data_IF_276787075239
#
_entry.id   IF_276787075239
#
_cell.length_a   1.000
_cell.length_b   1.000
_cell.length_c   1.000
_cell.angle_alpha   90.00
_cell.angle_beta   90.00
_cell.angle_gamma   90.00
#
_symmetry.space_group_name_H-M   'P 1'
#
loop_
_entity.id
_entity.type
_entity.pdbx_description
1 polymer ?
#
# COMPACT_ATOMS: atom_id res chain seq x y z
N UNK A 1 -9.24 2.29 -54.22
CA UNK A 1 -9.78 2.10 -52.47
C UNK A 1 -11.41 2.79 -52.63
N UNK A 2 -11.85 2.01 -52.01
CA UNK A 2 -13.16 1.79 -51.67
C UNK A 2 -12.97 2.27 -50.17
N UNK A 3 -13.96 3.23 -50.07
CA UNK A 3 -13.75 4.05 -48.57
C UNK A 3 -14.25 3.22 -47.61
N UNK A 4 -14.17 3.15 -46.24
CA UNK A 4 -14.00 2.46 -45.08
C UNK A 4 -15.55 2.03 -44.95
N UNK A 5 -16.64 2.85 -45.50
CA UNK A 5 -18.09 3.37 -45.47
C UNK A 5 -18.52 2.58 -46.24
N UNK A 6 -18.28 1.81 -47.10
CA UNK A 6 -18.73 1.43 -48.55
C UNK A 6 -18.84 -0.19 -48.24
N UNK A 7 -17.90 -0.81 -47.43
CA UNK A 7 -17.99 -1.84 -46.94
C UNK A 7 -19.02 -2.64 -45.86
N UNK A 8 -19.81 -1.72 -45.30
CA UNK A 8 -20.58 -2.05 -44.34
C UNK A 8 -22.26 -2.04 -44.99
N UNK A 9 -22.34 -1.49 -46.02
CA UNK A 9 -23.92 -1.65 -46.52
C UNK A 9 -24.63 -2.79 -47.40
N UNK A 10 -23.77 -4.11 -46.96
CA UNK A 10 -24.49 -5.06 -47.85
C UNK A 10 -24.00 -6.28 -47.01
N UNK A 11 -25.05 -6.58 -46.16
CA UNK A 11 -25.15 -7.92 -45.53
C UNK A 11 -25.96 -7.65 -44.13
N UNK A 12 -27.54 -7.89 -43.99
CA UNK A 12 -27.65 -8.28 -42.64
C UNK A 12 -26.81 -9.59 -41.90
N UNK A 13 -26.38 -10.34 -42.46
CA UNK A 13 -25.36 -11.42 -42.72
C UNK A 13 -24.04 -11.19 -41.54
N UNK A 14 -23.60 -9.34 -41.81
CA UNK A 14 -22.31 -9.11 -41.25
C UNK A 14 -22.89 -8.84 -38.94
N UNK A 15 -23.99 -8.94 -39.48
CA UNK A 15 -24.22 -8.38 -37.46
C UNK A 15 -24.47 -9.54 -36.75
N UNK A 16 -24.98 -10.76 -37.34
CA UNK A 16 -24.94 -11.95 -36.86
C UNK A 16 -23.59 -12.61 -36.86
N UNK A 17 -22.55 -12.24 -37.69
CA UNK A 17 -21.26 -12.78 -37.60
C UNK A 17 -20.81 -12.00 -37.13
N UNK A 18 -20.81 -10.59 -37.18
CA UNK A 18 -20.08 -9.86 -35.95
C UNK A 18 -20.41 -10.11 -34.55
N UNK A 19 -21.49 -10.30 -33.90
CA UNK A 19 -21.95 -10.86 -32.72
C UNK A 19 -21.07 -12.83 -32.48
N UNK A 20 -21.49 -12.62 -33.32
CA UNK A 20 -20.67 -14.73 -33.24
C UNK A 20 -19.57 -14.25 -33.39
N UNK A 21 -18.79 -13.36 -33.94
CA UNK A 21 -17.66 -13.26 -33.80
C UNK A 21 -16.51 -12.54 -32.72
N UNK A 22 -17.95 -11.97 -32.08
CA UNK A 22 -17.16 -11.37 -30.96
C UNK A 22 -17.61 -12.14 -29.82
N UNK A 23 -18.32 -12.68 -29.34
CA UNK A 23 -18.84 -13.84 -28.44
C UNK A 23 -17.59 -14.77 -29.42
N UNK A 24 -17.57 -15.77 -29.92
CA UNK A 24 -16.91 -16.69 -30.44
C UNK A 24 -14.65 -16.43 -30.42
N UNK A 25 -14.90 -15.13 -30.60
CA UNK A 25 -13.27 -14.74 -30.44
C UNK A 25 -13.09 -14.57 -28.74
N UNK A 26 -14.03 -15.21 -27.61
CA UNK A 26 -13.89 -15.18 -26.48
C UNK A 26 -12.73 -14.27 -26.04
N UNK A 27 -12.73 -12.68 -26.65
CA UNK A 27 -11.79 -11.51 -26.56
C UNK A 27 -11.86 -11.12 -24.61
N UNK A 28 -11.12 -12.18 -24.12
CA UNK A 28 -10.60 -11.47 -22.94
C UNK A 28 -10.15 -10.49 -23.38
N UNK A 29 -11.09 -9.22 -22.94
CA UNK A 29 -10.18 -7.40 -23.72
C UNK A 29 -10.04 -7.61 -22.33
N UNK A 30 -8.40 -7.13 -22.33
CA UNK A 30 -7.51 -6.64 -21.24
C UNK A 30 -8.04 -5.26 -21.21
N UNK A 31 -9.20 -5.26 -20.60
CA UNK A 31 -9.79 -3.82 -20.33
C UNK A 31 -9.05 -3.21 -19.02
N UNK A 32 -8.08 -2.64 -19.01
CA UNK A 32 -7.21 -1.76 -18.06
C UNK A 32 -8.58 -1.44 -17.22
N UNK A 33 -7.65 -1.04 -15.76
CA UNK A 33 -8.88 -0.11 -15.40
C UNK A 33 -8.73 1.37 -15.40
N UNK A 34 -8.80 1.64 -16.73
CA UNK A 34 -8.64 2.82 -17.30
C UNK A 34 -8.68 3.56 -18.71
N UNK A 35 -8.90 4.22 -19.16
CA UNK A 35 -8.96 4.72 -20.81
C UNK A 35 -7.38 4.83 -21.30
N UNK A 36 -6.39 4.93 -20.45
CA UNK A 36 -5.32 5.29 -20.54
C UNK A 36 -4.36 4.56 -21.71
N UNK A 37 -5.10 3.34 -22.16
CA UNK A 37 -4.62 2.62 -23.06
C UNK A 37 -5.21 2.88 -24.95
N UNK A 38 -6.44 3.90 -24.21
CA UNK A 38 -7.20 3.87 -25.75
C UNK A 38 -6.63 5.53 -26.66
N UNK A 39 -5.39 5.94 -25.68
CA UNK A 39 -4.80 7.75 -26.02
C UNK A 39 -3.31 7.07 -26.21
N UNK A 40 -3.07 5.86 -26.14
CA UNK A 40 -1.40 5.11 -26.98
C UNK A 40 -0.50 5.93 -25.98
N UNK A 41 -0.66 6.75 -25.12
CA UNK A 41 0.47 7.18 -24.00
C UNK A 41 -0.45 7.34 -22.61
N UNK A 42 0.21 7.22 -21.83
CA UNK A 42 -0.08 7.04 -20.52
C UNK A 42 -0.48 8.38 -20.27
N UNK A 43 -1.70 8.89 -19.84
CA UNK A 43 -2.33 10.64 -19.63
C UNK A 43 -2.61 10.57 -18.13
N UNK A 44 -1.60 10.96 -17.97
CA UNK A 44 -2.03 11.59 -15.74
C UNK A 44 -3.33 12.01 -15.95
N UNK A 45 -4.01 11.70 -15.24
CA UNK A 45 -5.78 11.93 -14.79
C UNK A 45 -5.43 12.66 -13.36
N UNK A 46 -5.39 14.44 -12.92
CA UNK A 46 -5.36 14.96 -11.65
C UNK A 46 -6.72 14.74 -11.31
N UNK A 47 -7.07 13.32 -10.28
CA UNK A 47 -7.79 13.53 -9.35
C UNK A 47 -7.67 14.36 -8.14
N UNK A 48 -8.98 14.86 -7.88
CA UNK A 48 -9.56 15.41 -6.49
C UNK A 48 -10.11 14.57 -5.52
N UNK A 49 -9.63 14.24 -4.29
CA UNK A 49 -10.20 13.71 -3.54
C UNK A 49 -10.20 14.40 -1.86
N UNK A 50 -11.50 13.71 -1.18
CA UNK A 50 -11.73 14.62 0.04
C UNK A 50 -11.74 13.07 0.89
N UNK A 51 -11.09 13.11 2.09
CA UNK A 51 -11.44 12.18 3.11
C UNK A 51 -12.21 12.64 4.26
N UNK A 52 -13.13 11.97 5.20
CA UNK A 52 -13.34 11.60 6.37
C UNK A 52 -12.71 10.84 7.32
N UNK A 53 -11.97 10.59 8.23
CA UNK A 53 -11.92 9.53 9.57
C UNK A 53 -12.78 9.71 10.46
N UNK A 54 -13.03 7.98 10.69
CA UNK A 54 -14.11 7.45 11.10
C UNK A 54 -14.15 7.05 12.60
N UNK A 55 -14.77 6.56 13.22
CA UNK A 55 -14.24 5.77 14.31
C UNK A 55 -13.54 4.00 14.11
N UNK A 56 -13.28 3.66 14.64
CA UNK A 56 -12.63 2.54 14.63
C UNK A 56 -11.24 2.26 13.33
N UNK A 57 -10.86 3.51 13.37
CA UNK A 57 -9.35 3.57 12.45
C UNK A 57 -10.15 3.55 11.16
N UNK A 58 -11.12 3.74 10.62
CA UNK A 58 -11.65 3.74 8.94
C UNK A 58 -12.02 5.19 8.58
N UNK A 59 -11.91 4.85 7.10
CA UNK A 59 -11.72 6.99 6.53
C UNK A 59 -12.72 6.01 5.53
N UNK A 60 -13.67 7.32 4.87
CA UNK A 60 -14.15 7.23 4.11
C UNK A 60 -13.85 8.35 2.89
N UNK A 61 -13.59 8.00 1.93
CA UNK A 61 -12.89 8.70 0.34
C UNK A 61 -13.79 9.09 -0.44
N UNK A 62 -13.85 10.03 -1.07
CA UNK A 62 -14.81 10.71 -2.18
C UNK A 62 -13.57 11.37 -3.05
N UNK A 63 -14.00 10.98 -4.10
CA UNK A 63 -12.83 11.16 -5.49
C UNK A 63 -13.36 11.55 -6.48
N UNK A 64 -13.12 12.89 -7.09
CA UNK A 64 -13.82 13.22 -8.25
C UNK A 64 -12.71 13.76 -9.21
N UNK A 65 -12.72 13.97 -10.61
CA UNK A 65 -12.28 14.04 -11.77
C UNK A 65 -13.25 15.29 -12.54
N UNK A 66 -12.71 16.67 -12.48
CA UNK A 66 -13.18 17.89 -12.82
C UNK A 66 -13.30 17.59 -14.72
N UNK A 67 -14.21 17.94 -14.87
CA UNK A 67 -14.48 17.56 -16.58
C UNK A 67 -13.62 17.91 -17.70
N UNK A 68 -13.00 17.06 -18.09
CA UNK A 68 -12.01 17.31 -18.61
C UNK A 68 -12.30 16.88 -20.48
N UNK A 69 -12.31 17.80 -20.85
CA UNK A 69 -11.91 17.72 -22.69
C UNK A 69 -10.48 17.39 -23.01
N UNK A 70 -10.85 15.79 -23.82
CA UNK A 70 -9.97 15.35 -24.97
C UNK A 70 -9.73 15.84 -26.00
N UNK A 71 -8.61 16.94 -26.65
CA UNK A 71 -9.02 17.45 -27.79
C UNK A 71 -8.85 16.66 -28.86
N UNK A 72 -9.64 15.63 -28.71
CA UNK A 72 -9.83 14.65 -30.22
C UNK A 72 -10.79 13.47 -29.89
N UNK A 73 -11.35 13.39 -28.68
CA UNK A 73 -11.68 12.29 -28.04
C UNK A 73 -13.54 13.04 -27.74
N UNK A 74 -13.11 13.70 -26.83
CA UNK A 74 -14.59 13.45 -25.78
C UNK A 74 -14.45 14.53 -24.57
N UNK A 75 -15.66 13.97 -23.71
CA UNK A 75 -15.44 15.07 -22.38
C UNK A 75 -15.77 13.54 -21.49
N UNK A 76 -14.54 13.44 -20.65
CA UNK A 76 -14.29 12.67 -19.48
C UNK A 76 -14.48 13.19 -18.61
N UNK A 77 -15.72 12.13 -17.72
CA UNK A 77 -15.89 12.13 -16.16
C UNK A 77 -15.53 11.04 -15.34
N UNK A 78 -15.44 11.49 -13.92
CA UNK A 78 -15.18 10.56 -12.80
C UNK A 78 -15.62 11.20 -11.44
N UNK A 79 -15.80 9.74 -11.15
CA UNK A 79 -16.75 10.05 -9.47
C UNK A 79 -16.52 8.51 -9.08
N UNK A 80 -15.61 8.73 -7.71
CA UNK A 80 -15.30 7.46 -6.82
C UNK A 80 -15.87 7.41 -5.58
N UNK A 81 -16.29 6.32 -5.12
CA UNK A 81 -16.72 6.75 -3.18
C UNK A 81 -15.38 5.65 -2.65
N UNK A 82 -14.86 5.62 -1.09
CA UNK A 82 -14.18 4.44 -1.29
C UNK A 82 -13.44 4.31 0.40
N UNK A 83 -12.98 3.82 0.96
CA UNK A 83 -12.83 3.58 2.06
C UNK A 83 -11.69 2.69 2.84
N UNK A 84 -11.13 3.03 3.84
CA UNK A 84 -9.94 1.88 4.47
C UNK A 84 -10.22 1.76 5.51
N UNK A 85 -10.07 0.47 6.61
CA UNK A 85 -9.50 0.20 7.49
C UNK A 85 -8.30 0.15 7.91
N UNK A 86 -7.94 0.89 9.13
CA UNK A 86 -6.31 0.48 9.22
C UNK A 86 -6.31 -0.95 9.84
N UNK A 87 -5.36 -1.69 9.96
CA UNK A 87 -5.21 -3.08 10.09
C UNK A 87 -3.55 -3.63 10.81
N UNK A 88 -3.03 -1.97 11.27
CA UNK A 88 -1.72 -2.14 11.74
C UNK A 88 -1.79 -3.43 12.63
N UNK A 89 -2.62 -3.33 13.77
CA UNK A 89 -2.77 -3.64 15.08
C UNK A 89 -2.61 -4.92 14.65
N UNK A 90 -3.61 -5.84 13.90
CA UNK A 90 -3.65 -6.99 13.47
C UNK A 90 -2.96 -7.75 12.65
N UNK A 91 -2.08 -7.41 11.53
CA UNK A 91 -1.11 -7.39 11.39
C UNK A 91 0.43 -7.45 12.08
N UNK A 92 0.66 -6.55 13.02
CA UNK A 92 1.27 -6.78 14.05
C UNK A 92 1.43 -7.61 14.97
N UNK A 93 0.16 -7.91 15.57
CA UNK A 93 -0.07 -9.01 16.00
C UNK A 93 0.39 -10.59 15.39
N UNK A 94 -0.17 -10.66 13.97
CA UNK A 94 0.44 -12.16 13.44
C UNK A 94 1.66 -11.64 13.15
N UNK A 95 2.50 -10.99 12.83
CA UNK A 95 3.83 -10.87 12.65
C UNK A 95 4.98 -11.72 14.36
N UNK A 96 3.86 -10.85 15.46
CA UNK A 96 4.69 -10.97 17.15
C UNK A 96 3.97 -12.15 16.93
N UNK A 97 3.62 -12.99 16.68
CA UNK A 97 3.26 -14.61 17.22
C UNK A 97 4.53 -15.84 17.31
N UNK A 98 5.29 -15.34 18.07
CA UNK A 98 6.26 -16.68 18.51
C UNK A 98 6.54 -16.24 19.62
N UNK A 99 6.80 -16.98 20.97
CA UNK A 99 7.29 -16.75 22.23
C UNK A 99 8.95 -16.33 21.55
N UNK A 100 9.49 -15.19 21.79
CA UNK A 100 10.77 -15.00 21.57
C UNK A 100 11.56 -15.35 23.23
N UNK A 101 12.32 -15.99 23.31
CA UNK A 101 12.95 -16.77 24.29
C UNK A 101 14.55 -16.10 24.52
N UNK A 102 15.27 -15.39 25.83
CA UNK A 102 16.32 -14.48 26.24
C UNK A 102 17.29 -16.23 25.83
N UNK A 103 18.49 -16.10 25.77
CA UNK A 103 19.25 -17.21 25.47
C UNK A 103 19.40 -17.88 26.28
N UNK A 104 19.52 -19.31 26.60
CA UNK A 104 19.60 -20.04 28.28
C UNK A 104 21.32 -19.70 28.69
N UNK A 105 20.94 -19.42 30.01
CA UNK A 105 21.89 -19.50 30.41
C UNK A 105 22.92 -20.30 30.96
N UNK A 106 23.52 -20.85 29.65
CA UNK A 106 24.55 -21.58 29.39
C UNK A 106 25.65 -20.84 28.83
N UNK A 107 27.06 -21.40 29.09
CA UNK A 107 28.57 -20.75 28.31
C UNK A 107 27.88 -21.22 26.42
N UNK A 108 27.53 -22.11 26.15
CA UNK A 108 27.66 -22.50 24.65
C UNK A 108 26.70 -21.49 24.38
N UNK A 109 25.80 -20.95 25.03
CA UNK A 109 24.75 -19.43 24.24
C UNK A 109 25.77 -18.13 24.28
N UNK A 110 26.71 -17.96 24.76
CA UNK A 110 27.88 -16.77 24.86
C UNK A 110 28.87 -16.85 24.50
N UNK A 111 29.19 -17.93 23.46
CA UNK A 111 30.69 -18.38 22.88
C UNK A 111 31.28 -17.08 22.54
N UNK A 112 31.12 -16.00 21.91
CA UNK A 112 31.72 -14.82 21.22
C UNK A 112 32.11 -14.41 22.42
N UNK A 113 31.76 -14.36 23.73
CA UNK A 113 32.35 -13.47 24.84
C UNK A 113 33.57 -14.15 25.23
N UNK A 114 33.94 -15.49 25.14
CA UNK A 114 35.05 -15.94 25.22
C UNK A 114 35.98 -16.48 24.54
N UNK A 115 35.58 -15.42 23.43
CA UNK A 115 36.64 -15.39 22.14
C UNK A 115 37.92 -14.18 22.75
N UNK A 116 38.94 -14.16 21.75
CA UNK A 116 39.62 -13.35 21.96
C UNK A 116 39.20 -12.23 21.13
N UNK A 117 37.77 -12.00 20.75
CA UNK A 117 37.59 -11.06 19.47
C UNK A 117 36.44 -10.38 19.89
N UNK A 118 36.35 -10.74 21.24
CA UNK A 118 34.65 -10.24 21.88
C UNK A 118 34.30 -8.70 21.28
N UNK A 119 33.45 -8.15 21.11
CA UNK A 119 32.47 -6.98 20.73
C UNK A 119 31.79 -6.52 21.86
N UNK A 120 31.68 -5.17 21.90
CA UNK A 120 30.63 -4.55 22.65
C UNK A 120 29.32 -4.78 22.60
N UNK A 121 29.16 -5.16 21.27
CA UNK A 121 28.01 -5.75 20.60
C UNK A 121 27.46 -7.58 21.51
N UNK A 122 27.90 -8.18 21.37
CA UNK A 122 28.30 -9.17 22.23
C UNK A 122 28.13 -9.42 24.10
N UNK A 123 28.73 -8.28 24.47
CA UNK A 123 28.13 -7.59 25.72
C UNK A 123 26.98 -6.86 25.75
N UNK A 124 26.56 -5.74 25.09
CA UNK A 124 25.12 -5.67 25.13
C UNK A 124 24.11 -6.45 25.34
N UNK A 125 24.02 -7.60 24.10
CA UNK A 125 23.26 -8.93 23.95
C UNK A 125 22.75 -9.24 25.39
N UNK A 126 24.31 -9.59 25.81
CA UNK A 126 24.51 -10.07 27.22
C UNK A 126 23.59 -9.62 28.50
N UNK A 127 23.80 -8.79 28.55
CA UNK A 127 23.05 -7.30 29.41
C UNK A 127 21.44 -7.51 29.38
N UNK A 128 21.18 -7.22 28.01
CA UNK A 128 19.86 -7.59 27.61
C UNK A 128 18.84 -8.98 27.82
N UNK A 129 19.98 -10.06 27.63
CA UNK A 129 19.66 -11.18 28.21
C UNK A 129 19.06 -11.72 29.53
N UNK A 130 20.51 -10.60 30.49
CA UNK A 130 20.23 -10.90 32.04
C UNK A 130 19.44 -9.91 32.22
N UNK A 131 18.79 -8.79 31.71
CA UNK A 131 17.97 -8.23 32.14
C UNK A 131 16.12 -8.79 32.46
N UNK A 132 16.34 -9.60 30.97
CA UNK A 132 14.67 -10.50 30.99
C UNK A 132 15.09 -11.14 31.87
N UNK A 133 16.23 -11.69 32.82
CA UNK A 133 16.54 -12.77 33.65
C UNK A 133 16.06 -12.07 35.06
N UNK A 134 15.54 -10.92 34.91
CA UNK A 134 16.08 -9.94 36.42
C UNK A 134 17.39 -10.43 37.11
N UNK A 135 17.98 -10.43 36.63
CA UNK A 135 19.84 -10.29 36.94
C UNK A 135 20.26 -9.11 37.27
N UNK A 136 20.92 -9.09 38.68
CA UNK A 136 21.90 -7.62 38.68
C UNK A 136 23.02 -7.63 37.33
N UNK A 137 22.91 -6.45 37.11
CA UNK A 137 24.04 -6.01 35.83
C UNK A 137 24.85 -4.88 36.09
N UNK A 138 24.76 -4.29 37.53
CA UNK A 138 24.91 -3.32 37.63
C UNK A 138 26.96 -3.23 37.24
N UNK A 139 27.20 -4.75 37.78
CA UNK A 139 28.66 -4.44 37.56
C UNK A 139 29.15 -4.41 36.32
N UNK A 140 28.57 -5.43 35.36
CA UNK A 140 28.28 -5.65 33.93
C UNK A 140 28.55 -4.18 33.28
N UNK A 141 27.46 -3.61 33.53
CA UNK A 141 26.83 -2.31 32.77
C UNK A 141 28.07 -1.68 32.97
N UNK A 142 28.72 -1.14 34.00
CA UNK A 142 29.84 -0.48 34.33
C UNK A 142 31.45 -0.72 33.28
N UNK A 143 31.22 -2.01 33.36
CA UNK A 143 32.26 -2.54 32.47
C UNK A 143 32.23 -2.41 30.64
N UNK A 144 31.35 -2.47 30.61
CA UNK A 144 30.73 -2.32 29.01
C UNK A 144 30.70 -1.14 28.90
N UNK A 145 30.31 0.14 29.80
CA UNK A 145 30.65 1.61 29.82
C UNK A 145 32.05 1.68 29.29
N UNK A 146 32.96 1.43 30.15
CA UNK A 146 34.39 1.19 30.16
C UNK A 146 34.91 0.77 28.58
N UNK A 147 34.44 -0.61 27.94
CA UNK A 147 34.58 -1.25 26.93
C UNK A 147 33.93 -0.20 25.93
N UNK A 148 33.39 0.08 25.59
CA UNK A 148 32.78 0.74 25.10
C UNK A 148 33.58 2.92 24.70
N UNK A 149 34.23 2.53 25.94
CA UNK A 149 35.44 3.51 25.57
C UNK A 149 36.66 3.67 24.93
N UNK A 150 36.49 1.86 24.66
CA UNK A 150 37.63 1.19 24.09
C UNK A 150 38.78 1.15 24.97
N UNK A 151 38.70 0.45 26.35
CA UNK A 151 39.47 0.32 27.53
C UNK A 151 39.28 -1.23 27.67
N UNK A 152 40.75 -1.86 26.89
CA UNK A 152 40.25 -3.50 26.46
C UNK A 152 40.79 -4.11 27.53
N UNK A 153 41.45 -3.96 28.60
CA UNK A 153 41.87 -4.29 30.06
C UNK A 153 40.77 -4.45 30.35
N UNK A 154 39.44 -4.35 30.51
CA UNK A 154 38.24 -4.79 31.43
C UNK A 154 37.50 -6.21 30.76
N UNK A 155 37.83 -6.51 29.68
CA UNK A 155 37.63 -7.67 28.63
C UNK A 155 37.73 -9.11 29.90
N UNK A 156 38.83 -9.17 30.37
CA UNK A 156 38.94 -10.27 31.53
C UNK A 156 37.76 -10.57 32.59
N UNK A 157 37.66 -8.66 33.10
CA UNK A 157 36.64 -8.73 34.36
C UNK A 157 35.56 -9.27 33.56
N UNK A 158 34.94 -8.64 32.31
CA UNK A 158 33.76 -9.06 31.80
C UNK A 158 33.30 -10.41 31.41
N UNK A 159 34.13 -10.81 31.18
CA UNK A 159 34.39 -12.59 30.70
C UNK A 159 34.09 -13.50 32.41
N UNK A 160 34.85 -12.94 33.17
CA UNK A 160 34.52 -13.52 34.27
C UNK A 160 33.16 -13.21 35.18
N UNK A 161 32.99 -11.91 34.86
CA UNK A 161 31.50 -11.89 35.48
C UNK A 161 30.38 -11.98 35.19
N UNK A 162 30.27 -12.33 33.77
CA UNK A 162 29.33 -13.49 33.12
C UNK A 162 29.40 -14.58 33.39
N UNK A 163 30.57 -15.56 33.34
CA UNK A 163 30.82 -16.58 33.33
C UNK A 163 30.29 -16.71 34.95
N UNK A 164 30.85 -15.55 36.40
CA UNK A 164 29.56 -16.24 37.14
C UNK A 164 28.51 -15.58 37.25
N UNK A 165 27.74 -14.72 36.79
CA UNK A 165 26.23 -14.68 36.57
C UNK A 165 25.71 -15.79 36.05
N UNK A 166 26.11 -16.46 35.00
CA UNK A 166 25.29 -17.70 34.31
C UNK A 166 25.92 -19.16 35.65
N UNK A 167 27.05 -19.31 35.77
CA UNK A 167 26.94 -20.53 36.81
C UNK A 167 26.30 -20.30 38.00
N UNK A 168 25.71 -19.09 38.47
CA UNK A 168 24.48 -19.08 39.57
C UNK A 168 23.42 -19.30 39.13
N UNK A 169 23.17 -19.13 37.86
CA UNK A 169 21.84 -19.20 37.23
C UNK A 169 21.29 -20.29 36.42
N UNK A 170 22.43 -20.86 36.39
CA UNK A 170 22.28 -22.42 35.27
C UNK A 170 20.77 -22.98 34.85
N UNK A 171 20.32 -23.12 36.46
CA UNK A 171 18.92 -23.96 36.45
C UNK A 171 17.70 -22.79 36.29
N UNK A 172 18.10 -21.35 36.12
CA UNK A 172 16.63 -21.21 35.29
C UNK A 172 16.42 -21.00 33.90
N UNK A 173 14.71 -21.43 34.11
CA UNK A 173 14.24 -22.03 32.58
C UNK A 173 14.84 -20.73 31.88
N UNK A 174 14.05 -21.32 30.44
CA UNK A 174 14.17 -19.78 29.49
C UNK A 174 13.48 -18.63 29.62
N UNK A 175 13.92 -17.55 30.06
CA UNK A 175 12.87 -16.75 30.48
C UNK A 175 12.32 -16.01 29.17
N UNK A 176 11.33 -15.40 28.77
CA UNK A 176 10.39 -14.67 27.60
C UNK A 176 11.11 -13.47 27.56
N UNK A 177 11.28 -13.25 26.43
CA UNK A 177 11.75 -11.66 26.78
C UNK A 177 10.29 -11.06 25.94
N UNK A 178 9.57 -10.30 27.50
CA UNK A 178 8.54 -9.54 26.77
C UNK A 178 9.26 -8.21 26.11
N UNK A 179 8.76 -8.17 24.62
CA UNK A 179 9.56 -7.34 23.69
C UNK A 179 8.39 -6.04 24.40
N UNK A 180 9.02 -5.33 24.99
CA UNK A 180 8.51 -3.79 25.32
C UNK A 180 8.99 -3.14 24.92
N UNK A 181 8.71 -2.91 23.51
CA UNK A 181 8.83 -1.34 22.90
C UNK A 181 9.65 -1.97 21.61
N UNK A 182 10.05 -2.97 21.20
CA UNK A 182 10.84 -3.12 20.13
C UNK A 182 9.36 -3.84 19.10
N UNK A 183 8.65 -3.31 18.84
CA UNK A 183 7.54 -3.60 17.93
C UNK A 183 8.54 -3.88 17.02
N UNK A 184 8.74 -4.83 15.97
CA UNK A 184 8.87 -4.59 14.47
C UNK A 184 8.69 -3.65 14.31
N UNK A 185 9.87 -2.78 13.50
CA UNK A 185 9.80 -1.35 12.77
C UNK A 185 8.63 -1.80 11.32
N UNK A 186 7.54 -2.07 11.41
CA UNK A 186 6.32 -2.29 11.00
C UNK A 186 5.90 -0.99 10.47
N UNK A 187 5.42 -0.63 9.01
CA UNK A 187 4.93 0.54 8.99
C UNK A 187 3.47 1.06 10.11
N UNK A 188 3.64 2.59 10.35
CA UNK A 188 2.97 2.50 11.87
C UNK A 188 1.60 2.57 11.30
N UNK A 189 1.42 2.41 9.83
CA UNK A 189 -0.03 2.76 9.37
C UNK A 189 -0.12 1.76 7.65
N UNK A 190 -0.57 0.65 8.21
CA UNK A 190 -1.02 -0.43 7.70
C UNK A 190 -2.50 -0.23 7.59
N UNK A 191 -3.14 -0.29 5.91
CA UNK A 191 -4.40 0.05 6.14
C UNK A 191 -4.73 -1.05 4.65
N UNK A 192 -5.98 -1.73 4.82
CA UNK A 192 -6.57 -2.31 3.55
C UNK A 192 -7.84 -1.58 3.32
N UNK A 193 -7.71 -1.00 1.72
CA UNK A 193 -8.45 0.07 1.34
C UNK A 193 -9.94 -1.10 0.18
N UNK A 194 -10.92 -0.72 0.47
CA UNK A 194 -12.33 -0.91 -1.17
C UNK A 194 -12.56 0.70 -1.79
N UNK A 195 -12.22 0.12 -3.00
CA UNK A 195 -13.05 1.68 -3.96
C UNK A 195 -14.04 1.01 -4.87
N UNK A 196 -14.93 2.06 -5.23
CA UNK A 196 -15.65 2.10 -6.19
C UNK A 196 -15.55 3.25 -7.23
N UNK A 197 -15.48 2.86 -8.52
CA UNK A 197 -14.86 4.12 -9.48
C UNK A 197 -15.68 4.26 -10.67
N UNK A 198 -16.59 5.21 -10.72
CA UNK A 198 -17.33 5.03 -12.17
C UNK A 198 -16.52 6.58 -12.78
N UNK A 199 -16.30 5.82 -14.26
CA UNK A 199 -16.48 6.44 -14.95
C UNK A 199 -16.82 6.78 -16.03
N UNK A 200 -16.95 7.92 -16.58
CA UNK A 200 -18.25 8.45 -18.27
C UNK A 200 -17.54 9.16 -19.46
N UNK A 201 -17.11 8.38 -20.49
CA UNK A 201 -16.63 9.13 -21.62
C UNK A 201 -17.74 9.63 -22.70
N UNK A 202 -18.09 10.54 -22.80
CA UNK A 202 -19.19 10.74 -23.86
C UNK A 202 -17.96 11.80 -25.01
N UNK A 203 -17.93 10.25 -26.13
CA UNK A 203 -17.93 10.81 -27.19
C UNK A 203 -18.79 12.08 -28.48
N UNK A 204 -19.80 12.46 -28.44
CA UNK A 204 -20.64 12.99 -28.90
C UNK A 204 -21.81 12.07 -28.49
N UNK A 205 -22.54 11.30 -29.48
CA UNK A 205 -23.27 10.49 -29.56
C UNK A 205 -22.86 8.77 -28.41
N UNK A 206 -21.99 8.16 -28.95
CA UNK A 206 -21.85 7.29 -28.31
C UNK A 206 -20.97 7.53 -26.94
N UNK A 207 -21.64 6.90 -26.03
CA UNK A 207 -21.21 6.80 -24.36
C UNK A 207 -20.46 5.21 -23.84
N UNK A 208 -19.41 6.06 -23.18
CA UNK A 208 -18.65 4.36 -22.64
C UNK A 208 -18.65 5.08 -21.04
N UNK A 209 -19.64 3.69 -20.48
CA UNK A 209 -19.19 3.75 -19.02
C UNK A 209 -18.86 2.82 -18.20
N UNK A 210 -17.96 3.29 -17.67
CA UNK A 210 -17.25 1.89 -16.95
C UNK A 210 -17.40 1.89 -15.00
N UNK A 211 -17.88 0.92 -14.73
CA UNK A 211 -17.86 0.80 -13.05
C UNK A 211 -16.62 0.11 -12.65
N UNK A 212 -15.90 0.39 -11.59
CA UNK A 212 -14.46 -0.19 -11.25
C UNK A 212 -14.13 -0.24 -10.06
N UNK A 213 -14.16 -1.18 -9.49
CA UNK A 213 -13.89 -1.90 -7.95
C UNK A 213 -11.88 -2.15 -7.62
N UNK A 214 -11.73 -1.15 -6.38
CA UNK A 214 -10.66 -1.75 -6.12
C UNK A 214 -10.46 -2.18 -4.71
N UNK A 215 -9.43 -2.97 -4.78
CA UNK A 215 -8.79 -3.84 -3.48
C UNK A 215 -7.27 -3.66 -3.25
N UNK A 216 -7.00 -2.76 -2.20
CA UNK A 216 -5.87 -2.00 -1.85
C UNK A 216 -5.27 -2.04 -0.55
N UNK A 217 -4.03 -2.21 -0.51
CA UNK A 217 -3.23 -2.81 0.61
C UNK A 217 -2.12 -1.36 0.87
N UNK A 218 -2.38 -0.95 1.65
CA UNK A 218 -1.15 0.58 1.96
C UNK A 218 -0.31 0.34 3.09
N UNK A 219 0.52 1.14 3.14
CA UNK A 219 1.88 0.99 4.27
C UNK A 219 2.69 2.50 4.26
N UNK A 220 2.42 3.14 5.53
CA UNK A 220 2.73 3.95 5.73
C UNK A 220 3.61 4.40 6.77
N UNK A 221 4.83 5.75 6.59
CA UNK A 221 4.95 5.47 7.94
C UNK A 221 4.98 7.65 7.88
N UNK A 222 4.40 8.03 9.11
CA UNK A 222 4.56 9.24 9.20
C UNK A 222 5.85 9.65 10.52
N UNK A 223 6.06 11.06 9.67
CA UNK A 223 7.98 11.32 10.52
C UNK A 223 7.61 12.57 10.75
N UNK A 224 7.70 12.86 12.32
CA UNK A 224 7.70 14.38 13.23
C UNK A 224 8.39 14.93 11.95
N UNK A 225 8.01 16.33 12.33
CA UNK A 225 8.82 17.54 11.88
C UNK A 225 9.01 18.50 12.49
N UNK A 226 10.23 18.19 13.49
CA UNK A 226 10.05 19.48 14.29
C UNK A 226 11.07 20.39 14.09
N UNK A 227 11.85 20.61 12.42
CA UNK A 227 12.21 21.96 11.87
C UNK A 227 10.95 22.78 11.45
N UNK A 228 9.48 22.09 11.87
CA UNK A 228 8.49 23.04 10.87
C UNK A 228 7.85 22.50 12.10
N UNK A 229 7.68 23.85 13.11
CA UNK A 229 6.55 23.80 14.03
C UNK A 229 4.88 23.73 13.55
N UNK A 230 4.89 24.60 12.19
CA UNK A 230 3.25 24.82 12.02
C UNK A 230 2.85 23.30 11.13
N UNK A 231 3.27 22.33 10.94
CA UNK A 231 3.72 20.71 10.13
C UNK A 231 3.45 20.23 11.48
N UNK A 232 2.46 19.28 11.78
CA UNK A 232 1.96 18.57 12.63
C UNK A 232 2.82 16.88 12.25
N UNK A 233 3.19 16.81 11.06
CA UNK A 233 3.77 15.72 10.50
C UNK A 233 3.73 15.54 9.18
N UNK A 234 4.59 15.13 8.65
CA UNK A 234 4.94 14.55 6.78
C UNK A 234 5.13 12.99 6.81
N UNK A 235 4.15 12.71 5.91
CA UNK A 235 4.43 10.81 5.66
C UNK A 235 4.91 10.72 4.66
N UNK A 236 4.90 9.49 3.89
CA UNK A 236 5.44 9.07 2.79
C UNK A 236 4.44 7.62 3.32
N UNK A 237 4.00 7.11 1.82
CA UNK A 237 3.03 6.23 1.94
C UNK A 237 2.79 5.15 0.51
N UNK A 238 2.62 4.04 0.50
CA UNK A 238 2.83 2.88 -1.06
C UNK A 238 1.51 2.37 -0.60
N UNK A 239 1.64 1.67 -1.70
CA UNK A 239 0.56 0.14 -2.01
C UNK A 239 0.66 -0.31 -3.03
N UNK A 240 -0.25 -1.53 -3.00
CA UNK A 240 -0.67 -2.67 -4.15
C UNK A 240 -2.08 -2.99 -4.19
N UNK A 241 -2.93 -2.73 -5.12
CA UNK A 241 -4.18 -3.23 -5.24
C UNK A 241 -4.33 -3.94 -6.46
N UNK A 242 -5.47 -4.14 -6.37
CA UNK A 242 -6.26 -5.45 -7.55
C UNK A 242 -7.13 -4.75 -7.78
N UNK A 243 -7.79 -4.18 -9.66
CA UNK A 243 -8.71 -3.81 -9.81
C UNK A 243 -9.51 -4.83 -10.71
N UNK A 244 -10.94 -4.53 -10.64
CA UNK A 244 -12.09 -4.94 -11.50
C UNK A 244 -12.62 -4.41 -11.94
N UNK A 245 -12.99 -4.39 -13.24
CA UNK A 245 -14.04 -3.48 -14.03
C UNK A 245 -14.95 -3.82 -14.89
N UNK A 246 -16.09 -3.51 -15.03
CA UNK A 246 -17.14 -3.72 -15.85
C UNK A 246 -17.18 -2.59 -17.14
N UNK A 247 -17.54 -2.49 -18.28
CA UNK A 247 -17.96 -1.58 -19.44
C UNK A 247 -18.90 -1.92 -19.84
N UNK A 248 -19.98 -0.60 -20.01
CA UNK A 248 -21.15 -0.23 -20.97
C UNK A 248 -20.61 0.09 -21.90
N UNK A 249 -21.01 -0.49 -23.39
CA UNK A 249 -20.87 0.66 -24.31
C UNK A 249 -22.11 0.63 -24.75
N UNK A 250 -22.66 2.02 -25.14
CA UNK A 250 -23.78 2.23 -25.31
C UNK A 250 -23.58 3.27 -26.91
N UNK A 251 -24.56 2.81 -28.04
CA UNK A 251 -24.39 3.74 -29.06
C UNK A 251 -25.20 3.53 -30.08
N UNK A 252 -26.52 4.63 -30.65
CA UNK A 252 -27.18 4.93 -31.65
C UNK A 252 -26.77 4.53 -32.96
N UNK A 253 -26.76 3.45 -33.65
CA UNK A 253 -26.78 3.32 -35.41
C UNK A 253 -27.81 3.76 -36.13
N UNK A 254 -27.62 4.46 -37.07
CA UNK A 254 -28.78 5.24 -37.78
C UNK A 254 -28.08 4.57 -39.27
N UNK A 255 -29.29 3.14 -39.50
CA UNK A 255 -29.57 2.68 -41.01
C UNK A 255 -29.26 3.76 -41.93
N UNK A 256 -29.02 2.79 -43.19
CA UNK A 256 -29.42 3.19 -44.85
C UNK A 256 -30.76 4.07 -45.25
N UNK A 257 -31.64 3.87 -44.34
CA UNK A 257 -32.80 3.89 -44.33
C UNK A 257 -33.47 5.11 -42.68
N UNK A 258 -32.82 6.12 -42.61
CA UNK A 258 -32.47 6.71 -41.31
C UNK A 258 -33.22 6.30 -40.47
N UNK A 259 -33.86 5.16 -40.09
CA UNK A 259 -34.10 4.23 -38.79
C UNK A 259 -32.65 4.86 -37.67
N UNK A 260 -32.88 4.65 -36.32
CA UNK A 260 -32.41 4.60 -35.46
C UNK A 260 -32.39 3.54 -34.50
N UNK A 261 -31.41 2.91 -33.97
CA UNK A 261 -31.52 1.79 -33.10
C UNK A 261 -30.34 2.19 -31.76
N UNK A 262 -30.71 1.69 -30.74
CA UNK A 262 -29.71 1.56 -29.62
C UNK A 262 -29.43 0.72 -29.51
N UNK A 263 -28.02 0.71 -29.47
CA UNK A 263 -26.98 -0.78 -28.94
C UNK A 263 -26.31 -0.49 -27.80
N UNK A 264 -26.47 -1.17 -26.80
CA UNK A 264 -25.83 -1.37 -25.32
C UNK A 264 -25.18 -2.63 -25.91
N UNK A 265 -23.81 -2.79 -25.49
CA UNK A 265 -23.21 -4.00 -24.86
C UNK A 265 -22.02 -3.67 -23.65
N UNK A 266 -22.17 -4.94 -23.04
CA UNK A 266 -21.42 -5.07 -21.97
C UNK A 266 -20.53 -5.76 -21.41
N UNK A 267 -19.20 -5.55 -21.06
CA UNK A 267 -17.97 -5.95 -21.43
C UNK A 267 -17.40 -6.27 -20.02
N UNK A 268 -17.18 -7.55 -19.66
CA UNK A 268 -16.26 -7.86 -18.16
C UNK A 268 -14.43 -7.29 -18.11
N UNK A 269 -14.15 -6.89 -17.41
CA UNK A 269 -12.40 -6.37 -17.87
C UNK A 269 -11.70 -7.18 -17.07
N UNK A 270 -10.87 -7.72 -17.19
CA UNK A 270 -10.04 -8.48 -16.54
C UNK A 270 -9.31 -7.47 -15.20
N UNK A 271 -8.11 -8.33 -14.30
CA UNK A 271 -8.06 -7.84 -13.41
C UNK A 271 -6.63 -7.09 -13.37
N UNK A 272 -6.57 -5.96 -13.19
CA UNK A 272 -5.38 -4.79 -13.16
C UNK A 272 -4.91 -4.65 -12.19
N UNK A 273 -3.74 -4.60 -11.89
CA UNK A 273 -2.56 -4.54 -10.97
C UNK A 273 -2.47 -2.98 -10.99
N UNK A 274 -2.17 -2.34 -9.50
CA UNK A 274 -1.95 -1.14 -9.38
C UNK A 274 -0.93 -0.35 -8.17
N UNK A 275 -0.22 0.10 -8.62
CA UNK A 275 0.90 0.30 -7.64
C UNK A 275 0.53 1.69 -7.22
N UNK A 276 0.57 2.13 -5.42
CA UNK A 276 0.58 3.28 -5.69
C UNK A 276 1.86 3.67 -4.65
N UNK A 277 2.05 5.12 -4.80
CA UNK A 277 2.97 5.85 -4.01
C UNK A 277 2.33 7.32 -3.62
N UNK A 278 2.76 7.77 -2.31
CA UNK A 278 2.28 9.16 -1.99
C UNK A 278 2.98 9.70 -0.67
N UNK A 279 2.40 10.87 -0.43
CA UNK A 279 3.35 11.68 0.35
C UNK A 279 1.66 12.55 1.13
N UNK A 280 1.95 12.63 2.87
CA UNK A 280 0.86 13.38 3.42
C UNK A 280 1.26 13.95 4.62
N UNK A 281 0.64 15.68 4.12
CA UNK A 281 1.16 16.81 4.73
C UNK A 281 -0.22 16.94 5.84
N UNK A 282 0.07 16.76 7.19
CA UNK A 282 -0.53 17.23 8.50
C UNK A 282 -0.20 18.49 8.90
N UNK A 283 -1.47 19.83 8.82
CA UNK A 283 -1.60 20.59 8.91
C UNK A 283 -2.52 20.61 10.10
N UNK A 284 -2.70 20.76 11.52
CA UNK A 284 -4.01 20.87 12.26
C UNK A 284 -4.26 19.67 12.50
N UNK A 285 -6.11 19.93 12.14
CA UNK A 285 -7.01 18.50 12.03
C UNK A 285 -7.00 18.51 10.56
N UNK A 286 -6.04 18.64 9.58
CA UNK A 286 -6.56 18.61 7.98
C UNK A 286 -5.19 18.39 7.54
N UNK A 287 -5.31 17.11 6.14
CA UNK A 287 -4.44 16.06 6.14
C UNK A 287 -4.38 16.44 4.40
N UNK A 288 -3.12 17.15 4.05
CA UNK A 288 -2.96 16.69 2.63
C UNK A 288 -2.19 15.83 2.05
N UNK A 289 -2.97 15.54 1.14
CA UNK A 289 -2.40 14.18 0.14
C UNK A 289 -2.29 14.46 -1.33
N UNK A 290 -0.79 14.03 -1.87
CA UNK A 290 -0.98 13.58 -2.90
C UNK A 290 0.17 12.20 -3.77
N UNK A 291 -0.88 11.94 -4.31
CA UNK A 291 -0.11 10.43 -4.31
C UNK A 291 -0.36 10.00 -5.91
N UNK A 292 0.49 9.25 -6.30
CA UNK A 292 0.64 8.49 -7.75
C UNK A 292 0.41 7.30 -8.04
N UNK A 293 -0.57 6.82 -8.78
CA UNK A 293 -1.15 5.99 -9.03
C UNK A 293 -0.54 5.29 -10.34
N UNK A 294 0.53 4.15 -10.26
CA UNK A 294 0.64 3.31 -11.37
C UNK A 294 -0.25 1.90 -11.66
N UNK A 295 0.02 1.76 -12.98
CA UNK A 295 -1.05 0.92 -13.15
C UNK A 295 -1.24 1.25 -14.94
N UNK A 296 -2.11 0.55 -15.37
CA UNK A 296 -2.75 0.70 -16.99
C UNK A 296 -2.66 2.12 -17.34
N UNK A 297 -3.35 3.29 -16.31
CA UNK A 297 -3.69 4.27 -16.39
C UNK A 297 -3.08 4.90 -15.28
N UNK A 298 -1.89 5.75 -15.48
CA UNK A 298 -1.42 6.27 -14.46
C UNK A 298 -2.14 7.78 -13.75
N UNK A 299 -2.90 8.09 -12.83
CA UNK A 299 -3.34 9.08 -12.22
C UNK A 299 -2.08 9.78 -11.27
N UNK A 300 -2.29 10.87 -10.65
CA UNK A 300 -1.81 12.02 -10.16
C UNK A 300 -3.03 12.50 -9.29
N UNK A 301 -3.48 11.88 -8.17
CA UNK A 301 -4.26 12.29 -7.37
C UNK A 301 -3.54 13.40 -6.31
N UNK A 302 -4.86 14.73 -5.84
CA UNK A 302 -4.52 15.36 -4.96
C UNK A 302 -5.49 15.36 -4.41
N UNK A 303 -5.64 16.28 -2.53
CA UNK A 303 -6.99 15.74 -2.20
C UNK A 303 -6.62 16.34 -0.33
N UNK A 304 -7.93 16.67 0.38
CA UNK A 304 -7.77 17.18 1.78
C UNK A 304 -8.36 15.95 2.50
N UNK A 305 -7.86 15.63 3.64
CA UNK A 305 -8.73 14.81 4.00
C UNK A 305 -8.85 15.88 5.68
N UNK A 306 -9.73 15.58 6.62
CA UNK A 306 -9.77 15.75 7.95
C UNK A 306 -10.18 14.41 8.83
N UNK A 307 -9.42 14.22 9.56
CA UNK A 307 -8.80 13.25 10.89
C UNK A 307 -9.59 13.95 12.05
N UNK A 308 -10.67 13.48 12.65
CA UNK A 308 -11.54 13.61 13.85
C UNK A 308 -10.76 12.24 14.80
N UNK A 309 -9.63 12.64 15.37
CA UNK A 309 -9.08 11.39 16.26
C UNK A 309 -9.88 12.00 17.67
#
# INVERSE_FOLDING_TARGET
RKRFREVFAVNESLRDTLETTLEAMNINMFVPGGFGHLFGKSISLPILQASCGLPYHTEMTIRVLPKLNISSIGTLQYGGIGGKVDISKHINDLFTHGPIYADKLDMSSYSNIFTKNIKTEDVEKTLNDFRVYDLDIQELDSLNNLFLQGDTLVIKRIQENIKRTISKNKNLPRALIKMEGDQLVSPNDISLGFYINYFKLSLGAPEIKSINSMIMIQAGKTFDTSFASWLEGLGIYGGFGFEFSNIDLSYTYTNTLNESNDISKSFSGGNAFRGLIGTRMKISFVDFYIDYNIGASNTINTGVGVTFR
#
